data_IF_077089670659
#
_entry.id   IF_077089670659
#
_cell.length_a   1.000
_cell.length_b   1.000
_cell.length_c   1.000
_cell.angle_alpha   90.00
_cell.angle_beta   90.00
_cell.angle_gamma   90.00
#
_symmetry.space_group_name_H-M   'P 1'
#
loop_
_entity.id
_entity.type
_entity.pdbx_description
1 polymer ?
#
# COMPACT_ATOMS: atom_id res chain seq x y z
N UNK A 1 -14.59 16.81 22.20
CA UNK A 1 -13.49 16.20 21.22
C UNK A 1 -14.22 15.65 20.02
N UNK A 2 -13.31 16.40 18.48
CA UNK A 2 -13.99 15.82 17.21
C UNK A 2 -13.54 14.69 16.63
N UNK A 3 -13.81 13.53 17.13
CA UNK A 3 -13.70 12.54 16.50
C UNK A 3 -14.71 11.99 15.34
N UNK A 4 -14.50 12.33 13.90
CA UNK A 4 -14.91 11.68 12.81
C UNK A 4 -15.56 10.39 12.95
N UNK A 5 -16.73 10.28 12.38
CA UNK A 5 -16.70 8.80 12.58
C UNK A 5 -16.34 7.68 11.27
N UNK A 6 -16.19 6.87 11.70
CA UNK A 6 -15.77 5.59 10.84
C UNK A 6 -15.86 5.57 9.75
N UNK A 7 -15.83 6.12 8.38
CA UNK A 7 -15.97 6.47 7.61
C UNK A 7 -15.79 4.85 6.52
N UNK A 8 -15.95 4.05 7.29
CA UNK A 8 -14.68 2.32 6.63
C UNK A 8 -14.51 1.36 7.26
N UNK A 9 -15.19 1.06 7.19
CA UNK A 9 -14.99 -0.71 8.66
C UNK A 9 -14.11 -1.52 7.66
N UNK A 10 -13.33 -1.03 7.06
CA UNK A 10 -12.61 -2.53 5.96
C UNK A 10 -11.25 -2.29 6.44
N UNK A 11 -10.87 -3.09 7.19
CA UNK A 11 -9.35 -3.40 7.54
C UNK A 11 -8.30 -3.43 6.09
N UNK A 12 -8.11 -2.59 5.13
CA UNK A 12 -7.28 -2.82 4.32
C UNK A 12 -5.86 -2.70 4.50
N UNK A 13 -4.92 -2.80 3.85
CA UNK A 13 -3.61 -2.66 4.00
C UNK A 13 -3.57 -1.71 4.81
N UNK A 14 -2.75 -1.37 5.82
CA UNK A 14 -2.77 -0.22 6.19
C UNK A 14 -1.32 0.77 5.48
N UNK A 15 -1.67 1.99 5.29
CA UNK A 15 -0.58 2.72 4.60
C UNK A 15 0.71 3.25 5.89
N UNK A 16 1.77 2.90 5.82
CA UNK A 16 3.00 2.50 6.71
C UNK A 16 3.76 3.90 6.39
N UNK A 17 3.65 4.16 4.76
CA UNK A 17 4.84 5.42 4.10
C UNK A 17 4.20 5.60 2.94
N UNK A 18 4.31 6.92 1.99
CA UNK A 18 4.43 7.02 0.96
C UNK A 18 4.94 8.01 0.54
N UNK A 19 5.44 8.13 -0.88
CA UNK A 19 6.81 8.46 -1.99
C UNK A 19 6.34 8.60 -3.17
N UNK A 20 6.76 9.80 -3.81
CA UNK A 20 6.61 10.06 -4.66
C UNK A 20 7.99 9.81 -5.37
N UNK A 21 7.83 9.46 -6.77
CA UNK A 21 9.22 8.99 -7.66
C UNK A 21 9.77 11.07 -8.30
N UNK A 22 10.80 10.89 -8.73
CA UNK A 22 11.73 12.08 -8.63
C UNK A 22 10.65 12.65 -10.09
N UNK A 23 10.08 12.43 -10.78
CA UNK A 23 9.13 13.43 -11.85
C UNK A 23 7.98 13.98 -11.45
N UNK A 24 6.96 12.63 -10.27
CA UNK A 24 6.02 12.84 -10.07
C UNK A 24 5.07 11.37 -10.45
N UNK A 25 5.53 11.47 -11.95
CA UNK A 25 4.65 10.29 -12.32
C UNK A 25 4.15 9.01 -11.55
N UNK A 26 4.53 8.54 -10.39
CA UNK A 26 4.44 7.56 -9.90
C UNK A 26 4.54 7.73 -8.34
N UNK A 27 3.54 6.66 -7.55
CA UNK A 27 3.72 6.74 -5.89
C UNK A 27 3.96 5.58 -5.33
N UNK A 28 4.84 5.25 -4.72
CA UNK A 28 4.83 4.06 -4.01
C UNK A 28 4.14 4.55 -2.50
N UNK A 29 2.78 3.08 -2.07
CA UNK A 29 2.56 2.97 -0.74
C UNK A 29 3.43 1.76 -0.50
N UNK A 30 4.03 1.90 0.90
CA UNK A 30 4.36 0.82 1.62
C UNK A 30 3.58 0.11 2.66
N UNK A 31 3.46 -1.40 2.97
CA UNK A 31 2.10 -1.67 3.35
C UNK A 31 2.94 -2.58 4.52
N UNK A 32 2.25 -3.56 5.49
CA UNK A 32 2.97 -4.38 6.45
C UNK A 32 3.31 -5.45 5.01
N UNK A 33 3.03 -5.46 4.21
CA UNK A 33 3.38 -7.01 3.66
C UNK A 33 3.97 -6.81 2.04
N UNK A 34 4.60 -5.76 2.32
CA UNK A 34 5.69 -5.28 0.85
C UNK A 34 4.99 -4.01 0.84
N UNK A 35 5.04 -3.37 -0.89
CA UNK A 35 5.04 -2.51 -1.09
C UNK A 35 3.86 -2.37 -2.88
N UNK A 36 3.12 -1.10 -3.22
CA UNK A 36 2.37 -0.97 -4.11
C UNK A 36 2.76 0.31 -4.35
N UNK A 37 2.80 0.40 -6.23
CA UNK A 37 3.20 1.27 -7.10
C UNK A 37 2.14 1.69 -7.96
N UNK A 38 1.53 2.41 -7.58
CA UNK A 38 0.42 3.90 -8.39
C UNK A 38 0.71 5.00 -9.24
N UNK A 39 0.26 4.94 -10.86
CA UNK A 39 0.00 6.05 -11.65
C UNK A 39 -0.12 7.30 -10.41
N UNK A 40 0.23 8.36 -10.56
CA UNK A 40 -0.32 9.30 -9.69
C UNK A 40 -1.33 10.52 -10.38
N UNK A 41 -1.47 10.12 -11.36
CA UNK A 41 -2.74 11.06 -11.99
C UNK A 41 -4.18 10.12 -12.40
N UNK A 42 -3.95 8.83 -12.52
CA UNK A 42 -5.24 8.10 -12.43
C UNK A 42 -5.61 7.50 -11.54
N UNK A 43 -4.38 7.27 -10.49
CA UNK A 43 -4.39 6.06 -9.15
C UNK A 43 -4.18 5.04 -9.76
N UNK A 44 -4.12 4.44 -10.58
CA UNK A 44 -3.93 3.10 -11.22
C UNK A 44 -2.88 2.38 -10.83
N UNK A 45 -3.53 1.41 -10.07
CA UNK A 45 -1.94 0.55 -9.79
C UNK A 45 -1.31 -0.06 -10.88
N UNK A 46 -0.03 0.17 -10.90
CA UNK A 46 0.96 -0.23 -11.79
C UNK A 46 1.79 -1.67 -11.32
N UNK A 47 1.72 -1.68 -10.01
CA UNK A 47 2.71 -2.74 -9.48
C UNK A 47 2.64 -3.23 -8.22
N UNK A 48 2.41 -4.42 -7.87
CA UNK A 48 2.50 -4.78 -6.26
C UNK A 48 3.18 -5.72 -6.18
N UNK A 49 3.93 -5.70 -5.56
CA UNK A 49 5.25 -6.66 -4.34
C UNK A 49 4.84 -7.13 -2.97
N UNK A 50 5.04 -8.25 -2.86
CA UNK A 50 5.03 -8.53 -1.12
C UNK A 50 5.96 -9.69 -0.92
N UNK A 51 6.29 -9.68 0.28
CA UNK A 51 7.01 -10.72 0.93
C UNK A 51 6.36 -11.96 0.91
N UNK A 52 7.01 -12.94 0.26
CA UNK A 52 6.53 -14.27 0.48
C UNK A 52 6.96 -14.82 1.77
N UNK A 53 6.10 -14.55 3.09
CA UNK A 53 6.22 -15.43 4.34
C UNK A 53 7.16 -16.64 4.15
N UNK A 54 8.59 -16.96 3.95
CA UNK A 54 9.04 -18.51 4.03
C UNK A 54 8.83 -19.47 4.72
N UNK A 55 7.72 -19.50 5.37
CA UNK A 55 6.86 -20.53 6.47
C UNK A 55 6.07 -21.61 5.69
N UNK A 56 5.78 -21.81 4.72
CA UNK A 56 5.69 -22.96 4.03
C UNK A 56 6.48 -23.76 2.76
N UNK A 57 7.56 -24.49 4.01
CA UNK A 57 8.16 -25.35 3.11
C UNK A 57 8.30 -26.99 4.34
N UNK A 58 7.10 -27.60 4.77
CA UNK A 58 6.96 -28.86 5.39
C UNK A 58 6.78 -29.65 4.25
N UNK A 59 7.74 -31.04 4.49
CA UNK A 59 7.32 -32.19 4.65
C UNK A 59 8.43 -32.93 5.63
#
# INVERSE_FOLDING_TARGET
>A
MNTRPILDSSAGPHALSASFNADSTCFSVAVESGFRVFDSVSGHLKLARGTVSLSTRIP
#
